data_IF_054630828860
#
_entry.id   IF_054630828860
#
_cell.length_a   1.000
_cell.length_b   1.000
_cell.length_c   1.000
_cell.angle_alpha   90.00
_cell.angle_beta   90.00
_cell.angle_gamma   90.00
#
_symmetry.space_group_name_H-M   'P 1'
#
loop_
_entity.id
_entity.type
_entity.pdbx_description
1 polymer ?
#
# COMPACT_ATOMS: atom_id res chain seq x y z
N UNK A 1 -22.50 -8.18 4.83
CA UNK A 1 -20.88 -8.49 4.89
C UNK A 1 -19.61 -7.79 4.70
N UNK A 2 -18.98 -6.56 5.21
CA UNK A 2 -18.10 -5.90 4.87
C UNK A 2 -17.11 -7.14 4.37
N UNK A 3 -16.43 -6.72 2.87
CA UNK A 3 -14.89 -7.77 2.97
C UNK A 3 -14.08 -7.23 4.07
N UNK A 4 -13.30 -8.65 3.93
CA UNK A 4 -11.84 -8.64 4.87
C UNK A 4 -10.77 -6.89 4.33
N UNK A 5 -10.97 -6.76 3.14
CA UNK A 5 -10.51 -5.58 2.71
C UNK A 5 -10.75 -4.55 3.20
N UNK A 6 -11.90 -4.12 3.16
CA UNK A 6 -13.00 -2.82 3.82
C UNK A 6 -12.96 -2.81 5.25
N UNK A 7 -12.50 -4.34 6.09
CA UNK A 7 -12.31 -3.53 7.44
C UNK A 7 -10.63 -3.47 8.01
N UNK A 8 -10.20 -4.07 7.44
CA UNK A 8 -8.63 -3.69 7.00
C UNK A 8 -8.40 -2.21 6.40
N UNK A 9 -9.36 -1.76 5.44
CA UNK A 9 -9.10 0.12 5.29
C UNK A 9 -9.34 0.78 6.02
N UNK A 10 -11.00 0.56 6.55
CA UNK A 10 -11.49 1.30 7.40
C UNK A 10 -10.61 1.34 8.86
N UNK A 11 -10.27 0.24 9.39
CA UNK A 11 -9.22 0.57 10.52
C UNK A 11 -8.17 1.78 10.17
N UNK A 12 -7.57 0.98 9.02
CA UNK A 12 -6.14 2.03 8.53
C UNK A 12 -4.93 0.60 9.60
N UNK A 13 -4.36 0.87 8.78
CA UNK A 13 -2.90 0.00 9.45
C UNK A 13 -1.99 0.83 9.48
N UNK A 14 -0.99 0.07 10.77
CA UNK A 14 0.30 1.12 11.42
C UNK A 14 1.23 -0.18 11.46
N UNK A 15 2.37 -0.10 11.23
CA UNK A 15 3.42 -1.85 11.43
C UNK A 15 4.73 -1.27 11.54
N UNK A 16 5.30 -1.23 12.44
CA UNK A 16 6.84 -0.96 12.40
C UNK A 16 7.28 -2.28 12.07
N UNK A 17 8.36 -1.98 11.25
CA UNK A 17 8.85 -2.88 9.92
C UNK A 17 10.47 -2.62 10.17
N UNK A 18 11.05 -3.86 10.24
CA UNK A 18 12.79 -4.28 10.52
C UNK A 18 13.31 -3.90 9.58
N UNK A 19 13.42 -2.42 8.38
CA UNK A 19 14.42 -2.10 7.45
C UNK A 19 14.80 -0.76 7.65
N UNK A 20 15.54 -0.41 7.58
CA UNK A 20 16.51 1.18 7.17
C UNK A 20 15.19 2.12 6.23
N UNK A 21 14.94 3.19 6.62
CA UNK A 21 14.45 4.11 6.28
C UNK A 21 15.02 4.22 4.56
N UNK A 22 16.81 4.40 4.45
CA UNK A 22 17.24 4.21 3.04
C UNK A 22 16.36 3.19 2.53
N UNK A 23 16.35 1.76 2.95
CA UNK A 23 16.31 0.65 1.94
C UNK A 23 14.81 0.40 1.91
N UNK A 24 13.67 1.12 2.38
CA UNK A 24 12.44 1.02 2.52
C UNK A 24 12.10 1.34 0.99
N UNK A 25 12.57 2.34 0.27
CA UNK A 25 12.36 2.62 -1.09
C UNK A 25 12.23 1.11 -2.11
N UNK A 26 13.62 1.17 -1.90
CA UNK A 26 14.10 -0.07 -2.81
C UNK A 26 13.07 -1.66 -2.65
N UNK A 27 12.83 -1.94 -1.42
CA UNK A 27 11.95 -2.90 -0.83
C UNK A 27 10.62 -2.45 -1.60
N UNK A 28 9.99 -1.58 -1.47
CA UNK A 28 8.70 -1.19 -2.09
C UNK A 28 8.55 -1.58 -3.27
N UNK A 29 9.66 -1.06 -3.96
CA UNK A 29 10.35 -1.20 -5.80
C UNK A 29 10.23 -2.68 -6.04
N UNK A 30 10.82 -3.72 -5.03
CA UNK A 30 10.78 -4.51 -5.36
C UNK A 30 9.81 -5.25 -5.17
N UNK A 31 9.12 -5.77 -4.16
CA UNK A 31 8.31 -5.98 -3.82
C UNK A 31 6.41 -5.98 -4.49
N UNK A 32 6.63 -4.63 -5.24
CA UNK A 32 5.42 -4.20 -5.53
C UNK A 32 5.58 -4.42 -7.18
N UNK A 33 6.71 -4.80 -8.03
CA UNK A 33 6.51 -4.95 -9.09
C UNK A 33 6.25 -6.49 -9.64
N UNK A 34 5.68 -6.88 -8.16
CA UNK A 34 5.16 -8.97 -8.17
C UNK A 34 3.71 -8.51 -7.64
N UNK A 35 2.93 -7.70 -7.24
CA UNK A 35 1.53 -7.59 -6.53
C UNK A 35 0.41 -7.27 -7.87
N UNK A 36 -0.31 -8.08 -8.18
CA UNK A 36 -1.28 -7.98 -9.35
C UNK A 36 -3.01 -8.40 -8.19
N UNK A 37 -3.84 -7.27 -9.35
CA UNK A 37 -5.00 -7.77 -8.91
C UNK A 37 -5.95 -8.25 -9.85
N UNK A 38 -6.35 -9.69 -10.42
CA UNK A 38 -7.16 -9.51 -11.72
C UNK A 38 -6.07 -9.20 -12.50
N UNK A 39 -6.49 -7.94 -13.84
CA UNK A 39 -5.60 -7.43 -14.61
C UNK A 39 -4.78 -6.78 -14.10
N UNK A 40 -4.74 -5.70 -13.12
CA UNK A 40 -4.45 -5.06 -12.47
C UNK A 40 -2.88 -5.38 -12.31
N UNK A 41 -2.34 -4.35 -12.41
CA UNK A 41 -0.96 -4.13 -12.05
C UNK A 41 -0.47 -2.92 -10.63
N UNK A 42 0.33 -2.82 -9.76
CA UNK A 42 0.60 -1.88 -9.36
C UNK A 42 1.69 -0.77 -9.49
N UNK A 43 1.49 0.70 -9.23
CA UNK A 43 2.89 1.75 -9.36
C UNK A 43 2.56 2.22 -8.14
N UNK A 44 3.87 2.09 -7.31
CA UNK A 44 3.91 3.58 -6.39
C UNK A 44 4.34 5.10 -7.24
N UNK A 45 3.59 6.29 -6.62
CA UNK A 45 4.09 7.50 -6.74
C UNK A 45 4.27 8.53 -5.78
N UNK A 46 5.68 9.37 -5.70
CA UNK A 46 5.28 10.19 -4.18
C UNK A 46 4.16 10.65 -4.55
N UNK A 47 3.64 10.95 -3.61
CA UNK A 47 2.38 12.32 -3.26
C UNK A 47 2.65 13.49 -2.67
N UNK A 48 1.66 14.60 -3.03
CA UNK A 48 2.29 15.66 -2.28
C UNK A 48 2.74 16.10 -0.91
N UNK A 49 3.60 16.83 -0.73
CA UNK A 49 4.75 16.17 0.60
C UNK A 49 5.53 15.62 1.26
N UNK A 50 6.58 14.77 0.06
CA UNK A 50 7.25 13.78 0.20
C UNK A 50 8.07 15.06 0.39
N UNK A 51 8.71 15.03 1.53
CA UNK A 51 10.19 16.31 2.26
C UNK A 51 10.33 15.52 3.71
N UNK A 52 11.42 15.49 3.76
CA UNK A 52 12.22 14.60 4.97
C UNK A 52 12.24 13.65 5.14
N UNK A 53 12.05 13.14 6.20
CA UNK A 53 11.90 11.95 6.72
C UNK A 53 10.27 11.28 6.85
N UNK A 54 9.23 12.18 6.83
CA UNK A 54 7.96 11.49 6.01
C UNK A 54 7.62 11.40 4.43
N UNK A 55 7.36 10.47 4.25
CA UNK A 55 7.42 10.24 2.85
C UNK A 55 5.73 9.53 2.79
N UNK A 56 4.86 10.42 1.94
CA UNK A 56 3.39 10.23 1.29
C UNK A 56 3.48 9.49 0.37
N UNK A 57 3.22 8.08 0.09
CA UNK A 57 3.23 7.79 -1.16
C UNK A 57 1.32 6.92 -1.98
N UNK A 58 1.58 7.17 -2.97
CA UNK A 58 0.00 6.84 -3.94
C UNK A 58 0.65 5.79 -4.35
N UNK A 59 -0.51 4.90 -3.91
CA UNK A 59 -1.06 3.32 -4.62
C UNK A 59 -1.27 3.65 -5.86
N UNK A 60 -0.99 3.16 -6.84
CA UNK A 60 -2.03 3.51 -8.56
C UNK A 60 -2.25 2.18 -8.95
N UNK A 61 -3.53 1.35 -9.65
CA UNK A 61 -3.70 0.58 -10.57
C UNK A 61 -2.80 1.18 -11.82
N UNK A 62 -3.17 0.24 -12.92
CA UNK A 62 -2.72 0.05 -14.23
C UNK A 62 -3.49 -1.36 -14.79
N UNK A 63 -4.13 -1.47 -15.97
CA UNK A 63 -4.16 -2.03 -16.77
C UNK A 63 -3.43 -2.09 -17.84
N UNK A 64 -1.91 -3.06 -18.19
CA UNK A 64 -1.36 -3.16 -18.79
C UNK A 64 -1.38 -3.35 -20.65
N UNK A 65 -2.62 -3.88 -20.63
CA UNK A 65 -3.31 -4.50 -21.67
C UNK A 65 -4.91 -3.09 -22.34
N UNK A 66 -4.82 -1.92 -21.23
CA UNK A 66 -5.47 -1.24 -21.99
C UNK A 66 -4.29 0.83 -22.59
N UNK A 67 -3.86 0.30 -23.81
CA UNK A 67 -2.89 1.26 -24.44
C UNK A 67 -3.57 2.88 -23.66
N UNK A 68 -2.79 3.92 -23.52
CA UNK A 68 -3.03 5.20 -23.13
C UNK A 68 -4.18 5.51 -21.48
N UNK A 69 -4.44 4.64 -20.97
CA UNK A 69 -5.55 4.63 -20.30
C UNK A 69 -4.38 5.45 -18.79
N UNK A 70 -4.91 6.42 -18.17
CA UNK A 70 -4.05 7.00 -16.50
C UNK A 70 -3.97 6.47 -15.66
N UNK A 71 -3.18 6.75 -14.93
CA UNK A 71 -2.98 5.31 -13.17
C UNK A 71 -4.12 6.11 -12.53
N UNK A 72 -4.59 4.96 -12.03
CA UNK A 72 -5.85 4.66 -10.88
C UNK A 72 -5.30 4.97 -9.61
N UNK A 73 -5.53 5.90 -8.89
CA UNK A 73 -4.91 6.31 -7.90
C UNK A 73 -5.80 5.75 -6.95
N UNK A 74 -5.41 4.41 -6.28
CA UNK A 74 -6.01 3.47 -5.07
C UNK A 74 -5.81 4.58 -3.68
N UNK A 75 -5.35 5.32 -3.24
CA UNK A 75 -4.93 4.64 -1.62
C UNK A 75 -3.48 5.56 -1.77
N UNK A 76 -3.30 5.88 -0.09
CA UNK A 76 -2.24 6.43 0.37
C UNK A 76 -1.32 5.78 1.20
N UNK A 77 -0.06 5.70 1.38
CA UNK A 77 0.63 4.88 2.60
C UNK A 77 2.04 6.10 2.73
N UNK A 78 2.13 5.89 3.97
CA UNK A 78 2.93 6.90 4.56
C UNK A 78 3.67 6.12 5.66
N UNK A 79 5.45 6.45 5.66
CA UNK A 79 6.33 6.10 5.98
C UNK A 79 7.08 6.67 6.75
N UNK A 80 7.38 6.74 7.82
CA UNK A 80 8.44 7.24 8.60
C UNK A 80 9.24 6.68 9.66
N UNK A 81 10.20 6.86 9.70
CA UNK A 81 11.55 6.71 10.92
C UNK A 81 10.83 6.42 12.26
N UNK A 82 11.01 4.88 12.70
CA UNK A 82 10.55 4.79 13.92
C UNK A 82 11.62 4.27 14.80
N UNK A 83 12.66 4.83 15.10
CA UNK A 83 14.20 4.21 15.71
C UNK A 83 15.27 4.16 14.56
N UNK A 84 16.07 3.22 15.45
CA UNK A 84 17.34 2.59 14.60
C UNK A 84 16.85 1.21 13.59
N UNK A 85 17.32 1.25 12.30
CA UNK A 85 17.19 -0.20 11.72
C UNK A 85 15.12 -0.19 11.49
N UNK A 86 14.80 0.93 12.02
CA UNK A 86 13.27 0.58 11.86
C UNK A 86 12.39 2.02 11.31
N UNK A 87 11.12 1.35 10.39
CA UNK A 87 10.51 2.28 10.12
C UNK A 87 9.22 1.68 10.02
N UNK A 88 8.25 2.80 10.23
CA UNK A 88 6.71 2.37 10.61
C UNK A 88 6.21 2.49 8.87
N UNK A 89 5.87 1.60 8.54
CA UNK A 89 4.42 1.86 7.47
C UNK A 89 3.03 1.95 7.56
N UNK A 90 2.70 3.08 7.41
CA UNK A 90 0.93 3.57 7.60
C UNK A 90 0.02 3.64 6.47
N UNK A 91 -1.22 2.86 6.65
CA UNK A 91 -2.27 2.58 5.96
C UNK A 91 -3.29 4.10 6.63
N UNK A 92 -3.36 4.98 6.25
CA UNK A 92 -4.37 5.89 6.58
C UNK A 92 -5.94 5.46 6.90
N UNK A 93 -6.78 5.20 7.29
CA UNK A 93 -8.14 5.18 7.59
C UNK A 93 -8.54 5.27 6.36
N UNK A 94 -9.78 4.74 5.89
CA UNK A 94 -10.59 4.89 4.35
C UNK A 94 -11.00 6.16 4.65
N UNK A 95 -11.61 6.93 5.56
CA UNK A 95 -12.02 8.13 6.31
C UNK A 95 -11.39 9.43 5.83
N UNK A 96 -9.92 9.24 5.74
CA UNK A 96 -8.38 9.80 5.69
C UNK A 96 -7.73 10.01 4.41
N UNK A 97 -8.46 8.86 3.47
CA UNK A 97 -7.23 9.06 2.32
C UNK A 97 -7.84 10.00 1.60
N UNK A 98 -7.02 11.09 1.54
CA UNK A 98 -7.28 12.25 0.58
C UNK A 98 -6.54 12.41 -0.78
N UNK A 99 -7.43 11.30 -1.36
CA UNK A 99 -6.70 10.69 -2.79
C UNK A 99 -7.92 11.70 -4.00
N UNK A 100 -7.65 12.78 -4.09
CA UNK A 100 -8.73 13.26 -4.77
C UNK A 100 -8.63 13.15 -6.21
N UNK A 101 -10.05 12.35 -6.97
CA UNK A 101 -10.17 12.00 -7.98
C UNK A 101 -10.79 10.44 -8.48
N UNK A 102 -10.93 9.55 -7.78
CA UNK A 102 -11.39 8.42 -8.05
C UNK A 102 -12.51 7.56 -6.90
N UNK A 103 -12.90 8.02 -5.94
CA UNK A 103 -14.04 7.08 -4.98
C UNK A 103 -14.68 6.21 -5.89
N UNK A 104 -14.71 6.21 -7.28
CA UNK A 104 -15.85 5.18 -7.70
C UNK A 104 -14.17 3.88 -8.25
N UNK A 105 -13.35 4.47 -8.96
CA UNK A 105 -13.09 3.05 -9.45
C UNK A 105 -12.59 1.39 -8.50
N UNK A 106 -12.92 2.06 -7.19
CA UNK A 106 -12.34 0.91 -6.05
C UNK A 106 -13.12 1.16 -4.88
N UNK A 107 -14.53 1.33 -4.99
CA UNK A 107 -15.64 1.61 -4.60
C UNK A 107 -15.76 0.85 -2.80
N UNK A 108 -15.46 -0.38 -3.13
CA UNK A 108 -15.60 -2.06 -2.70
C UNK A 108 -13.96 -1.87 -2.23
N UNK A 109 -13.64 -1.27 -1.87
CA UNK A 109 -11.65 -1.02 -1.36
C UNK A 109 -10.74 -2.21 -2.50
N UNK A 110 -11.33 -3.13 -3.25
CA UNK A 110 -10.93 -4.77 -3.85
C UNK A 110 -9.48 -4.61 -3.75
N UNK A 111 -8.86 -3.51 -5.12
CA UNK A 111 -7.81 -3.12 -5.69
C UNK A 111 -6.38 -3.20 -4.06
N UNK A 112 -7.17 -1.89 -3.31
CA UNK A 112 -6.31 -1.49 -2.41
C UNK A 112 -5.84 -2.40 -1.29
N UNK A 113 -7.22 -2.57 -0.57
CA UNK A 113 -6.83 -4.38 0.16
C UNK A 113 -5.97 -4.86 -0.38
N UNK A 114 -6.10 -5.37 -1.39
CA UNK A 114 -5.19 -6.65 -2.26
C UNK A 114 -4.20 -5.95 -1.66
N UNK A 115 -3.33 -4.86 -2.38
CA UNK A 115 -2.20 -4.31 -2.24
C UNK A 115 -1.69 -4.29 -1.11
N UNK A 116 -2.63 -4.13 -0.01
CA UNK A 116 -2.12 -3.49 1.19
C UNK A 116 -2.11 -4.93 1.89
N UNK A 117 -2.84 -6.36 1.68
CA UNK A 117 -2.62 -7.55 2.13
C UNK A 117 -1.96 -8.17 1.68
N UNK A 118 -0.94 -7.73 0.49
CA UNK A 118 0.22 -8.38 -0.30
C UNK A 118 1.27 -7.74 0.30
N UNK A 119 1.16 -6.18 0.47
CA UNK A 119 2.25 -5.60 1.27
C UNK A 119 2.72 -6.19 2.30
N UNK A 120 1.89 -6.73 3.26
CA UNK A 120 1.48 -7.25 4.62
C UNK A 120 2.30 -8.60 4.82
N UNK A 121 1.42 -9.11 3.58
CA UNK A 121 1.69 -10.88 3.46
C UNK A 121 3.43 -10.85 2.89
N UNK A 122 4.21 -10.24 2.24
CA UNK A 122 5.16 -9.70 1.43
C UNK A 122 6.58 -9.46 2.74
N UNK A 123 6.05 -8.46 3.59
CA UNK A 123 6.95 -8.19 4.61
C UNK A 123 6.96 -9.16 6.04
N UNK A 124 5.83 -9.90 6.10
CA UNK A 124 5.89 -10.96 6.83
C UNK A 124 6.57 -12.26 6.45
N UNK A 125 6.71 -12.67 5.18
CA UNK A 125 7.50 -13.83 4.10
C UNK A 125 8.85 -13.44 4.89
N UNK A 126 9.29 -12.19 4.59
CA UNK A 126 10.71 -11.88 4.74
C UNK A 126 11.08 -11.67 6.05
N UNK A 127 9.77 -11.79 7.46
CA UNK A 127 10.30 -11.70 8.91
C UNK A 127 10.88 -10.19 9.42
N UNK A 128 9.99 -9.40 8.59
CA UNK A 128 10.10 -7.95 9.25
C UNK A 128 8.83 -7.43 9.50
N UNK A 129 7.59 -8.17 9.40
CA UNK A 129 6.66 -7.92 10.88
C UNK A 129 5.99 -9.65 11.17
N UNK A 130 5.47 -8.99 12.27
CA UNK A 130 5.22 -10.18 12.63
C UNK A 130 3.75 -9.91 12.14
N UNK A 131 2.72 -11.13 11.50
CA UNK A 131 1.59 -11.49 11.43
C UNK A 131 1.01 -12.48 12.26
N UNK A 132 -0.46 -12.98 12.80
CA UNK A 132 -1.10 -13.86 13.35
C UNK A 132 -1.30 -15.16 11.94
N UNK A 133 -1.12 -14.66 10.82
CA UNK A 133 -1.21 -15.47 9.74
C UNK A 133 -1.47 -14.69 8.66
N UNK A 134 -1.74 -15.52 7.30
CA UNK A 134 -1.47 -14.70 5.67
C UNK A 134 -2.57 -13.81 6.27
N UNK A 135 -2.77 -12.58 5.03
CA UNK A 135 -3.77 -12.25 4.51
C UNK A 135 -4.28 -12.72 3.19
N UNK A 136 -6.01 -12.51 3.30
CA UNK A 136 -6.83 -12.80 2.03
C UNK A 136 -6.00 -11.42 0.44
N UNK A 137 -5.57 -12.10 -0.24
CA UNK A 137 -5.30 -10.89 -1.62
C UNK A 137 -5.90 -10.91 -2.13
N UNK A 138 -7.62 -11.49 -2.29
CA UNK A 138 -8.32 -11.51 -3.27
C UNK A 138 -9.97 -11.41 -2.83
#
# INVERSE_FOLDING_TARGET
MSSFAMFLLEGGVDVAVAVDFERVASLLEEETAQYSCGEYIYKIRAGKGTIGRRWDLVINAMDPNMEGQPLFPLGRIVIEPDGEGMVNIKVPPRTEQTVHGEDAADWDGRLFGSYVSQLLNSLHSRQLIDLPGALPTS
#
